data_IF_688618772645
#
_entry.id   IF_688618772645
#
_cell.length_a   1.000
_cell.length_b   1.000
_cell.length_c   1.000
_cell.angle_alpha   90.00
_cell.angle_beta   90.00
_cell.angle_gamma   90.00
#
_symmetry.space_group_name_H-M   'P 1'
#
loop_
_entity.id
_entity.type
_entity.pdbx_description
1 polymer ?
#
# COMPACT_ATOMS: atom_id res chain seq x y z
N UNK A 1 -25.86 -37.00 2.92
CA UNK A 1 -24.21 -36.78 2.74
C UNK A 1 -24.24 -35.55 2.26
N UNK A 2 -23.69 -34.52 3.56
CA UNK A 2 -24.19 -32.85 3.35
C UNK A 2 -22.42 -32.82 3.37
N UNK A 3 -21.95 -32.36 2.34
CA UNK A 3 -20.38 -31.78 2.19
C UNK A 3 -20.55 -30.59 3.10
N UNK A 4 -20.28 -29.95 4.19
CA UNK A 4 -19.81 -28.70 4.74
C UNK A 4 -18.38 -28.60 4.40
N UNK A 5 -19.17 -27.35 3.12
CA UNK A 5 -17.57 -26.80 2.85
C UNK A 5 -17.14 -25.96 3.60
N UNK A 6 -16.26 -26.18 4.46
CA UNK A 6 -15.04 -25.69 5.46
C UNK A 6 -15.26 -24.18 4.86
N UNK A 7 -15.76 -23.60 5.62
CA UNK A 7 -15.40 -22.10 5.41
C UNK A 7 -13.99 -21.27 6.19
N UNK A 8 -13.56 -20.82 4.89
CA UNK A 8 -12.24 -20.59 4.98
C UNK A 8 -11.66 -19.85 6.16
N UNK A 9 -10.94 -21.12 6.97
CA UNK A 9 -9.90 -19.59 8.27
C UNK A 9 -9.49 -18.67 7.38
N UNK A 10 -9.34 -17.73 8.28
CA UNK A 10 -9.14 -16.25 7.48
C UNK A 10 -7.39 -17.05 7.49
N UNK A 11 -6.50 -16.71 6.49
CA UNK A 11 -5.40 -17.20 6.16
C UNK A 11 -4.91 -15.98 7.57
N UNK A 12 -4.12 -16.46 7.59
CA UNK A 12 -3.13 -15.03 8.91
C UNK A 12 -2.97 -14.10 7.86
N UNK A 13 -3.31 -12.66 8.52
CA UNK A 13 -3.38 -11.57 8.07
C UNK A 13 -1.38 -11.22 7.89
N UNK A 14 -1.22 -11.13 6.66
CA UNK A 14 0.18 -10.82 6.05
C UNK A 14 1.13 -10.01 7.10
N UNK A 15 2.27 -10.60 7.40
CA UNK A 15 3.23 -9.41 8.45
C UNK A 15 2.69 -7.82 7.81
N UNK A 16 2.80 -7.65 8.95
CA UNK A 16 3.03 -6.04 8.94
C UNK A 16 4.65 -5.11 8.29
N UNK A 17 4.72 -4.65 7.18
CA UNK A 17 6.13 -4.25 6.76
C UNK A 17 5.99 -3.17 6.97
N UNK A 18 7.36 -2.79 7.00
CA UNK A 18 8.27 -1.59 7.27
C UNK A 18 7.56 -0.06 6.39
N UNK A 19 7.24 -0.91 4.82
CA UNK A 19 6.80 0.20 4.12
C UNK A 19 5.49 0.43 4.20
N UNK A 20 4.31 -0.33 5.08
CA UNK A 20 3.09 -0.66 5.19
C UNK A 20 2.80 0.57 6.49
N UNK A 21 3.57 0.58 7.59
CA UNK A 21 4.06 1.30 8.65
C UNK A 21 4.75 2.62 7.85
N UNK A 22 5.41 3.00 7.23
CA UNK A 22 6.32 4.11 6.49
C UNK A 22 4.83 4.97 6.23
N UNK A 23 3.88 4.11 5.07
CA UNK A 23 2.79 5.00 4.65
C UNK A 23 1.39 5.11 4.91
N UNK A 24 1.38 4.55 6.19
CA UNK A 24 0.11 5.20 7.07
C UNK A 24 0.63 6.25 8.16
N UNK A 25 1.86 6.17 8.57
CA UNK A 25 2.54 7.20 9.45
C UNK A 25 2.83 8.48 9.28
N UNK A 26 3.76 8.03 7.86
CA UNK A 26 4.43 8.86 6.55
C UNK A 26 5.58 9.36 7.73
N UNK A 27 6.34 10.42 7.31
CA UNK A 27 7.60 11.29 7.39
C UNK A 27 7.53 11.86 9.03
N UNK A 28 6.28 12.33 9.52
CA UNK A 28 6.71 12.49 10.92
C UNK A 28 5.34 12.35 11.51
N UNK A 29 4.76 11.58 12.95
CA UNK A 29 4.15 11.50 13.26
C UNK A 29 3.64 11.03 14.63
N UNK A 30 2.92 11.84 15.31
CA UNK A 30 2.60 12.16 16.74
C UNK A 30 1.08 11.53 16.73
N UNK A 31 1.36 10.16 17.47
CA UNK A 31 0.23 9.41 17.95
C UNK A 31 -0.43 10.00 19.72
N UNK A 32 -1.74 9.95 20.00
CA UNK A 32 -1.72 10.43 21.27
C UNK A 32 -2.86 9.41 21.45
N UNK A 33 -3.07 8.63 22.49
CA UNK A 33 -3.99 7.92 23.10
C UNK A 33 -5.25 8.39 24.12
N UNK A 34 -6.31 8.06 24.35
CA UNK A 34 -7.25 8.54 25.12
C UNK A 34 -7.14 9.05 26.77
N UNK A 35 -5.93 7.44 27.31
CA UNK A 35 -5.42 7.74 28.26
C UNK A 35 -4.56 8.66 28.49
N UNK A 36 -4.56 9.56 27.48
CA UNK A 36 -3.39 10.68 27.89
C UNK A 36 -1.93 10.45 27.47
N UNK A 37 -1.54 8.72 26.69
CA UNK A 37 -0.62 8.58 26.06
C UNK A 37 -0.15 9.00 24.98
N UNK A 38 1.58 9.07 24.85
CA UNK A 38 2.28 10.15 23.51
C UNK A 38 3.12 9.26 22.82
N UNK A 39 2.98 8.93 22.19
CA UNK A 39 4.63 8.71 21.26
C UNK A 39 4.32 9.24 19.79
N UNK A 40 5.63 9.63 19.11
CA UNK A 40 6.54 10.39 17.99
C UNK A 40 7.63 9.31 17.39
N UNK A 41 6.90 9.35 15.61
CA UNK A 41 7.57 8.66 14.95
C UNK A 41 8.51 9.50 13.99
N UNK A 42 9.55 8.74 13.44
CA UNK A 42 9.84 9.50 12.59
C UNK A 42 9.96 8.76 11.54
N UNK A 43 9.74 8.55 9.94
CA UNK A 43 9.77 7.46 8.78
C UNK A 43 9.05 5.81 9.57
N UNK A 44 8.28 5.93 10.10
CA UNK A 44 7.68 4.49 11.25
C UNK A 44 8.49 4.38 12.13
N UNK A 45 9.76 4.83 12.26
CA UNK A 45 10.59 4.20 13.47
C UNK A 45 10.14 5.18 14.78
N UNK A 46 9.85 4.65 15.94
CA UNK A 46 10.14 5.14 17.12
C UNK A 46 11.00 5.69 17.72
N UNK A 47 10.55 7.09 18.03
CA UNK A 47 11.71 8.13 19.01
C UNK A 47 11.39 8.10 19.76
N UNK A 48 10.41 8.19 20.37
CA UNK A 48 9.77 8.54 22.07
C UNK A 48 8.38 8.88 21.55
N UNK A 49 8.14 8.56 23.41
CA UNK A 49 6.86 8.66 24.48
C UNK A 49 7.05 9.71 25.27
N UNK A 50 5.37 9.80 25.86
CA UNK A 50 5.23 9.92 27.11
C UNK A 50 3.90 9.51 27.67
N UNK A 51 4.23 9.09 28.98
CA UNK A 51 3.08 8.54 29.98
C UNK A 51 2.09 9.34 30.72
N UNK A 52 1.38 9.47 30.16
CA UNK A 52 0.64 10.97 31.07
C UNK A 52 0.31 10.41 32.59
N UNK A 53 0.33 8.79 32.66
CA UNK A 53 -0.09 8.61 33.83
C UNK A 53 1.40 8.28 34.77
N UNK A 54 2.28 8.82 34.46
CA UNK A 54 3.55 9.38 35.08
C UNK A 54 4.21 10.76 35.15
N UNK A 55 3.43 11.43 34.67
CA UNK A 55 3.13 13.11 34.95
C UNK A 55 4.56 13.54 33.91
N UNK A 56 4.98 12.64 32.63
CA UNK A 56 5.88 12.71 31.60
C UNK A 56 5.53 14.49 31.23
N UNK A 57 6.36 14.84 30.29
CA UNK A 57 6.18 16.14 29.51
C UNK A 57 5.90 15.67 28.07
N UNK A 58 4.67 16.27 27.62
CA UNK A 58 4.16 15.78 26.25
C UNK A 58 5.40 16.00 25.04
N UNK A 59 5.19 15.10 24.42
CA UNK A 59 6.54 14.85 23.38
C UNK A 59 5.77 15.76 21.66
N UNK A 60 4.62 16.56 21.95
CA UNK A 60 3.89 17.13 20.86
C UNK A 60 5.04 18.08 20.25
N UNK A 61 5.67 18.86 21.35
CA UNK A 61 6.47 19.83 21.27
C UNK A 61 7.52 19.71 20.29
N UNK A 62 8.37 18.84 20.64
CA UNK A 62 9.19 18.05 19.98
C UNK A 62 9.01 17.56 18.49
N UNK A 63 7.95 17.07 18.38
CA UNK A 63 7.07 16.75 17.20
C UNK A 63 6.95 17.16 16.61
N UNK A 64 6.63 18.86 16.57
CA UNK A 64 6.21 19.76 15.90
C UNK A 64 7.48 20.62 15.29
N UNK A 65 8.66 20.49 16.45
CA UNK A 65 9.68 21.02 16.24
C UNK A 65 11.03 21.11 15.06
N UNK A 66 10.54 19.00 15.23
CA UNK A 66 11.77 18.45 14.13
C UNK A 66 10.84 18.37 13.25
N UNK A 67 9.28 18.35 12.46
CA UNK A 67 8.68 18.32 11.62
C UNK A 67 8.99 19.95 10.79
N UNK A 68 8.99 20.79 11.52
CA UNK A 68 9.23 22.16 11.04
C UNK A 68 10.68 22.22 10.84
N UNK A 69 12.00 21.86 11.37
CA UNK A 69 12.93 21.75 11.22
C UNK A 69 13.46 21.11 9.63
N UNK A 70 12.59 20.07 9.21
CA UNK A 70 12.84 19.27 8.35
C UNK A 70 11.64 19.69 7.22
N UNK A 71 11.26 21.08 7.32
CA UNK A 71 10.01 21.42 6.42
C UNK A 71 8.47 20.47 5.99
N UNK A 72 8.57 20.07 6.73
CA UNK A 72 7.74 18.71 6.76
C UNK A 72 6.30 18.73 7.80
N UNK A 73 5.38 18.17 7.12
CA UNK A 73 3.86 18.39 8.61
C UNK A 73 3.87 17.27 9.13
N UNK A 74 3.31 17.68 10.22
CA UNK A 74 3.10 16.59 11.08
C UNK A 74 2.02 15.89 10.78
N UNK A 75 1.63 14.80 11.06
CA UNK A 75 0.80 13.96 11.14
C UNK A 75 0.28 14.01 12.64
N UNK A 76 -0.90 14.16 13.47
CA UNK A 76 -1.56 14.11 13.91
C UNK A 76 -2.54 12.72 14.25
N UNK A 77 -2.11 11.83 14.99
CA UNK A 77 -3.45 10.64 15.06
C UNK A 77 -3.94 10.74 16.36
N UNK A 78 -4.88 10.78 16.56
CA UNK A 78 -5.82 10.54 18.33
C UNK A 78 -6.49 9.07 17.75
N UNK A 79 -6.22 8.01 19.09
CA UNK A 79 -7.33 6.83 19.16
C UNK A 79 -7.69 6.25 20.34
N UNK A 80 -8.60 5.50 20.34
CA UNK A 80 -8.73 4.97 21.84
C UNK A 80 -7.40 4.16 22.42
N UNK A 81 -7.66 3.71 23.21
CA UNK A 81 -6.78 2.84 24.07
C UNK A 81 -7.20 1.66 23.63
N UNK A 82 -5.80 0.61 23.29
CA UNK A 82 -5.86 -0.81 22.74
C UNK A 82 -6.78 -1.18 24.09
N UNK A 83 -7.63 -1.74 23.78
CA UNK A 83 -8.27 -2.79 24.88
C UNK A 83 -7.80 -4.14 25.66
N UNK A 84 -6.30 -4.39 25.24
CA UNK A 84 -5.47 -5.03 25.88
C UNK A 84 -4.86 -4.51 26.96
N UNK A 85 -4.83 -4.93 28.31
CA UNK A 85 -4.17 -4.67 29.50
C UNK A 85 -2.40 -4.54 29.11
N UNK A 86 -2.09 -5.78 28.10
CA UNK A 86 -0.10 -5.38 28.10
C UNK A 86 -0.07 -4.97 26.70
N UNK A 87 -0.80 -3.85 25.73
CA UNK A 87 -0.75 -3.22 24.69
C UNK A 87 0.73 -2.69 24.64
N UNK A 88 1.09 -2.90 23.60
CA UNK A 88 2.54 -1.75 23.01
C UNK A 88 2.51 -1.01 22.05
N UNK A 89 2.94 0.19 21.81
CA UNK A 89 3.36 0.95 20.92
C UNK A 89 3.04 -0.10 19.50
N UNK A 90 3.68 -0.94 19.21
CA UNK A 90 3.73 -1.95 18.10
C UNK A 90 2.76 -2.16 18.00
N UNK A 91 1.77 -2.92 18.95
CA UNK A 91 0.43 -3.28 18.42
C UNK A 91 -0.31 -1.89 18.16
N UNK A 92 -0.34 -0.81 18.33
CA UNK A 92 -0.90 0.36 18.19
C UNK A 92 -0.76 0.61 16.70
N UNK A 93 0.71 0.72 16.24
CA UNK A 93 0.85 1.12 14.93
C UNK A 93 -0.08 -0.61 14.18
N UNK A 94 0.46 -1.44 14.12
CA UNK A 94 0.02 -2.66 13.93
C UNK A 94 -1.44 -3.32 13.34
N UNK A 95 -2.12 -2.46 14.77
CA UNK A 95 -3.39 -2.26 14.30
C UNK A 95 -4.22 -0.90 13.72
N UNK A 96 -3.46 0.22 13.53
CA UNK A 96 -3.57 1.27 12.73
C UNK A 96 -3.29 0.93 11.34
N UNK A 97 -2.36 0.18 10.74
CA UNK A 97 -1.64 -0.25 9.77
C UNK A 97 -3.18 -1.29 9.59
N UNK A 98 -3.17 -2.02 10.12
CA UNK A 98 -4.33 -3.05 9.92
C UNK A 98 -5.94 -2.37 9.29
N UNK A 99 -5.94 -1.25 10.10
CA UNK A 99 -7.57 -1.04 9.93
C UNK A 99 -6.78 0.34 8.55
N UNK A 100 -6.18 0.93 8.16
CA UNK A 100 -5.90 2.00 7.65
C UNK A 100 -6.06 0.67 5.98
N UNK A 101 -5.94 -0.76 6.20
CA UNK A 101 -6.07 -1.89 5.13
C UNK A 101 -7.63 -1.47 5.13
N UNK A 102 -8.44 -0.70 4.51
CA UNK A 102 -9.50 -0.95 4.39
C UNK A 102 -10.06 -1.34 2.92
N UNK A 103 -10.08 -2.27 3.09
CA UNK A 103 -10.35 -2.95 1.58
C UNK A 103 -9.67 -3.53 0.92
N UNK A 104 -9.30 -4.72 0.68
CA UNK A 104 -8.92 -5.73 -0.97
C UNK A 104 -9.59 -4.97 -1.86
N UNK A 105 -10.04 -4.20 -2.83
CA UNK A 105 -10.70 -3.93 -3.34
C UNK A 105 -10.39 -4.31 -5.22
N UNK A 106 -11.17 -4.65 -5.96
CA UNK A 106 -11.40 -5.54 -7.48
C UNK A 106 -10.60 -3.74 -8.32
N UNK A 107 -9.27 -3.65 -8.65
CA UNK A 107 -9.20 -3.01 -10.07
C UNK A 107 -9.00 -3.39 -11.00
N UNK A 108 -9.48 -2.11 -11.89
CA UNK A 108 -9.77 -2.52 -13.34
C UNK A 108 -9.03 -1.34 -14.13
N UNK A 109 -7.82 -2.15 -15.03
CA UNK A 109 -7.48 -1.49 -16.41
C UNK A 109 -7.55 -2.53 -17.48
N UNK A 110 -6.79 -1.12 -18.52
CA UNK A 110 -6.64 -1.72 -20.12
C UNK A 110 -5.02 -1.58 -20.16
N UNK A 111 -4.48 -2.82 -20.78
CA UNK A 111 -3.24 -2.38 -21.63
C UNK A 111 -3.38 -3.03 -22.58
N UNK A 112 -2.22 -2.55 -23.45
CA UNK A 112 -1.77 -2.69 -24.96
C UNK A 112 -0.57 -3.56 -24.65
N UNK A 113 -0.26 -5.16 -25.16
CA UNK A 113 0.86 -5.29 -25.43
C UNK A 113 1.34 -5.51 -26.88
N UNK A 114 2.41 -5.48 -27.26
CA UNK A 114 2.99 -5.94 -28.58
C UNK A 114 4.55 -6.34 -28.19
N UNK A 115 4.70 -7.59 -28.99
CA UNK A 115 6.27 -8.07 -29.19
C UNK A 115 6.83 -7.34 -30.36
N UNK A 116 6.30 -6.52 -31.10
CA UNK A 116 7.49 -6.16 -32.02
C UNK A 116 7.36 -4.00 -31.55
N UNK A 117 7.43 -3.68 -30.73
CA UNK A 117 8.02 -2.46 -30.30
C UNK A 117 9.25 -2.16 -30.36
N UNK A 118 9.89 -1.07 -30.88
CA UNK A 118 10.83 -0.92 -31.16
C UNK A 118 12.41 -1.17 -30.22
N UNK A 119 11.93 -1.65 -29.48
CA UNK A 119 12.95 -2.58 -28.25
C UNK A 119 12.32 -4.11 -27.80
N UNK A 120 11.95 -4.58 -28.56
CA UNK A 120 11.00 -5.85 -28.66
C UNK A 120 9.76 -6.27 -27.72
N UNK A 121 9.71 -6.90 -27.03
CA UNK A 121 8.22 -7.47 -26.38
C UNK A 121 7.94 -5.87 -25.19
N UNK A 122 6.71 -5.53 -25.47
CA UNK A 122 6.31 -4.41 -24.30
C UNK A 122 4.86 -4.56 -24.07
N UNK A 123 4.49 -3.60 -22.81
CA UNK A 123 3.23 -3.45 -22.03
C UNK A 123 3.07 -1.62 -21.96
N UNK A 124 2.22 -1.42 -22.64
CA UNK A 124 1.54 0.29 -22.42
C UNK A 124 0.25 -0.21 -21.33
N UNK A 125 0.34 0.62 -20.44
CA UNK A 125 -0.59 0.69 -19.40
C UNK A 125 -1.39 2.27 -19.85
N UNK A 126 -3.04 1.67 -20.26
CA UNK A 126 -4.06 2.66 -20.84
C UNK A 126 -4.14 3.83 -19.88
N UNK A 127 -4.74 4.45 -19.81
CA UNK A 127 -5.53 5.69 -19.12
C UNK A 127 -4.89 5.63 -17.52
N UNK A 128 -3.81 5.19 -17.30
CA UNK A 128 -3.67 5.16 -15.69
C UNK A 128 -2.24 6.23 -15.54
N UNK A 129 -2.76 7.43 -14.45
CA UNK A 129 -2.13 8.42 -14.22
C UNK A 129 -1.05 8.36 -13.76
N UNK A 130 -0.26 7.00 -13.65
CA UNK A 130 1.34 7.46 -13.04
C UNK A 130 1.93 6.50 -14.35
N UNK A 131 1.43 5.63 -15.05
CA UNK A 131 1.53 4.47 -15.96
C UNK A 131 1.88 4.84 -17.54
N UNK A 132 0.59 5.53 -17.61
CA UNK A 132 0.36 5.75 -18.69
C UNK A 132 1.57 7.29 -19.72
N UNK A 133 1.93 7.54 -18.12
CA UNK A 133 2.93 8.80 -18.60
C UNK A 133 2.09 10.19 -18.97
N UNK A 134 2.95 11.33 -19.04
CA UNK A 134 2.42 12.56 -19.16
C UNK A 134 1.38 13.05 -20.63
N UNK A 135 2.35 11.86 -21.39
CA UNK A 135 1.72 11.67 -23.40
C UNK A 135 0.63 10.57 -23.43
N UNK A 136 0.47 9.73 -22.23
CA UNK A 136 -0.03 8.75 -22.93
C UNK A 136 0.64 7.41 -23.67
N UNK A 137 2.16 7.35 -23.77
CA UNK A 137 2.65 6.93 -24.36
C UNK A 137 4.08 6.18 -24.12
N UNK A 138 3.99 5.75 -22.24
CA UNK A 138 4.93 5.48 -21.53
C UNK A 138 4.95 3.45 -21.72
N UNK A 139 5.52 2.88 -22.20
CA UNK A 139 5.74 1.81 -22.52
C UNK A 139 7.23 1.25 -21.50
N UNK A 140 6.62 -0.34 -21.25
CA UNK A 140 7.66 -1.02 -19.99
C UNK A 140 7.96 -2.46 -21.27
N UNK A 141 9.34 -2.24 -21.13
CA UNK A 141 9.74 -3.97 -21.45
C UNK A 141 9.60 -5.03 -20.93
N UNK A 142 9.20 -6.00 -21.64
CA UNK A 142 8.65 -7.28 -20.92
C UNK A 142 9.84 -8.40 -21.48
N UNK A 143 10.02 -9.43 -20.58
CA UNK A 143 11.08 -10.02 -20.56
C UNK A 143 10.83 -11.51 -21.57
N UNK A 144 10.99 -11.65 -23.17
CA UNK A 144 10.97 -12.51 -23.62
C UNK A 144 10.50 -14.08 -23.40
N UNK A 145 10.87 -14.34 -22.18
CA UNK A 145 11.08 -16.06 -21.76
C UNK A 145 9.78 -15.79 -20.77
N UNK A 146 9.05 -14.64 -20.13
CA UNK A 146 7.97 -14.39 -19.14
C UNK A 146 6.59 -14.49 -19.89
N UNK A 147 5.73 -15.46 -19.59
CA UNK A 147 4.12 -14.88 -20.51
C UNK A 147 3.87 -13.20 -19.92
N UNK A 148 2.63 -12.74 -20.60
CA UNK A 148 2.18 -12.01 -20.70
C UNK A 148 1.77 -11.32 -19.21
N UNK A 149 0.84 -12.55 -18.92
CA UNK A 149 0.73 -12.36 -17.18
C UNK A 149 1.61 -11.95 -16.06
N UNK A 150 2.59 -12.65 -16.26
CA UNK A 150 3.81 -12.38 -15.22
C UNK A 150 4.08 -10.88 -15.42
N UNK A 151 4.41 -10.65 -16.58
CA UNK A 151 5.00 -9.53 -16.91
C UNK A 151 4.28 -8.54 -16.48
N UNK A 152 2.86 -8.30 -17.02
CA UNK A 152 1.56 -7.11 -16.77
C UNK A 152 1.62 -7.51 -14.90
N UNK A 153 1.71 -8.21 -13.87
CA UNK A 153 1.90 -8.38 -13.13
C UNK A 153 3.38 -7.63 -12.17
N UNK A 154 3.92 -8.31 -12.59
CA UNK A 154 5.79 -7.46 -12.61
C UNK A 154 5.61 -6.15 -12.64
N UNK A 155 4.89 -5.67 -13.91
CA UNK A 155 5.07 -3.51 -13.68
C UNK A 155 3.99 -3.42 -12.94
N UNK A 156 2.78 -4.00 -13.01
CA UNK A 156 1.99 -3.09 -12.26
C UNK A 156 2.55 -3.21 -10.36
N UNK A 157 3.05 -4.28 -10.43
CA UNK A 157 3.06 -4.70 -8.47
C UNK A 157 4.70 -3.62 -7.98
N UNK A 158 5.18 -3.82 -8.94
CA UNK A 158 6.75 -2.95 -8.90
C UNK A 158 6.33 -1.56 -9.18
N UNK A 159 5.42 -1.12 -9.32
CA UNK A 159 4.84 0.55 -9.06
C UNK A 159 3.80 0.58 -8.39
N UNK A 160 3.46 -0.22 -7.60
CA UNK A 160 2.72 0.03 -6.56
C UNK A 160 1.13 0.40 -7.15
N UNK A 161 0.80 -0.48 -8.16
CA UNK A 161 -0.71 0.07 -8.96
C UNK A 161 -1.49 -1.16 -8.29
N UNK A 162 -1.12 -2.51 -8.10
CA UNK A 162 -1.35 -3.48 -7.98
C UNK A 162 -1.10 -4.44 -7.06
N UNK A 163 -1.56 -5.82 -6.04
CA UNK A 163 -0.86 -6.66 -4.71
C UNK A 163 -0.24 -7.96 -6.19
N UNK A 164 -1.04 -7.89 -6.87
CA UNK A 164 -1.34 -8.99 -7.83
C UNK A 164 -2.69 -9.12 -8.94
N UNK A 165 -2.55 -9.36 -9.96
CA UNK A 165 -3.03 -9.23 -11.36
C UNK A 165 -3.94 -10.87 -10.76
N UNK A 166 -4.99 -10.77 -11.14
CA UNK A 166 -5.91 -12.28 -10.92
C UNK A 166 -6.11 -12.65 -12.22
N UNK A 167 -6.28 -11.99 -13.06
CA UNK A 167 -6.76 -12.75 -14.75
C UNK A 167 -6.57 -11.22 -15.52
N UNK A 168 -6.11 -11.83 -17.09
CA UNK A 168 -6.01 -10.98 -18.43
C UNK A 168 -7.49 -11.40 -19.11
N UNK A 169 -8.53 -10.64 -19.43
CA UNK A 169 -9.21 -10.60 -20.48
C UNK A 169 -9.32 -9.88 -21.90
N UNK A 170 -8.59 -10.76 -22.35
CA UNK A 170 -8.59 -10.04 -24.08
C UNK A 170 -10.00 -9.12 -24.54
N UNK A 171 -9.34 -8.45 -24.90
CA UNK A 171 -10.98 -7.52 -25.60
C UNK A 171 -10.08 -7.50 -27.11
N UNK A 172 -9.32 -7.27 -27.46
CA UNK A 172 -9.04 -6.71 -29.07
C UNK A 172 -7.45 -7.54 -29.30
N UNK A 173 -7.96 -8.44 -30.26
CA UNK A 173 -6.75 -9.18 -30.28
C UNK A 173 -6.16 -8.79 -32.59
N UNK A 174 -4.90 -8.22 -32.09
CA UNK A 174 -4.86 -7.62 -33.71
C UNK A 174 -3.16 -8.20 -33.90
N UNK A 175 -2.96 -7.75 -35.68
CA UNK A 175 -1.72 -8.39 -35.92
C UNK A 175 -0.57 -8.17 -34.90
N UNK A 176 -0.51 -6.91 -34.78
CA UNK A 176 0.63 -5.68 -33.84
C UNK A 176 0.45 -5.70 -32.55
N UNK A 177 -0.77 -5.78 -32.29
CA UNK A 177 -0.70 -5.05 -30.69
C UNK A 177 -2.36 -6.23 -30.52
N UNK A 178 -1.75 -6.33 -28.80
CA UNK A 178 -3.35 -6.78 -28.40
C UNK A 178 -3.31 -6.57 -26.73
N UNK A 179 -5.02 -6.46 -27.18
CA UNK A 179 -5.58 -5.23 -25.94
C UNK A 179 -6.08 -6.17 -24.85
N UNK A 180 -5.95 -5.79 -23.39
CA UNK A 180 -6.24 -6.87 -22.53
C UNK A 180 -7.01 -5.74 -21.28
N UNK A 181 -8.07 -6.07 -20.72
CA UNK A 181 -8.75 -5.86 -19.61
C UNK A 181 -8.00 -6.65 -18.66
N UNK A 182 -7.09 -6.16 -17.46
CA UNK A 182 -6.44 -6.72 -16.58
C UNK A 182 -7.47 -6.16 -15.13
N UNK A 183 -7.41 -7.34 -14.50
CA UNK A 183 -8.56 -7.73 -13.19
C UNK A 183 -7.58 -7.89 -12.13
N UNK A 184 -7.36 -6.85 -11.21
CA UNK A 184 -6.21 -6.91 -10.35
C UNK A 184 -6.60 -6.66 -9.26
N UNK A 185 -5.96 -7.24 -8.08
CA UNK A 185 -6.27 -6.76 -6.65
C UNK A 185 -5.34 -5.47 -6.43
N UNK A 186 -5.57 -4.60 -5.65
CA UNK A 186 -4.95 -3.48 -4.77
C UNK A 186 -5.96 -2.93 -2.83
N UNK A 187 -4.73 -2.44 -2.60
CA UNK A 187 -5.20 -2.05 -1.21
C UNK A 187 -5.28 -0.66 -1.56
N UNK A 188 -6.45 -0.34 -0.87
CA UNK A 188 -6.78 1.26 -1.08
C UNK A 188 -6.96 1.87 0.67
N UNK A 189 -5.92 2.30 1.23
CA UNK A 189 -6.19 3.07 2.30
C UNK A 189 -7.39 4.25 2.06
N UNK A 190 -8.34 4.02 3.05
CA UNK A 190 -9.31 4.65 3.14
C UNK A 190 -8.86 6.27 3.73
#
# INVERSE_FOLDING_TARGET
MSIATALNLPAALPDVTQNDIIRVLGEYTFIRLDNGGEAFYHHGNWITGADASCGEPSVSGLAQSMARAGCKSLRCIELPVPDDAEWSWDDVVTQLVRASFTRQIRGELTVTVSVSTRHGRGVHVCADPLLSGINSNLWFPLNAAEDWHAGIERVLTMNGVAENVVRLEPLRDGPEYTDFKVIYNRKVCA
#
